data_IF_444609657926
#
_entry.id   IF_444609657926
#
_cell.length_a   1.000
_cell.length_b   1.000
_cell.length_c   1.000
_cell.angle_alpha   90.00
_cell.angle_beta   90.00
_cell.angle_gamma   90.00
#
_symmetry.space_group_name_H-M   'P 1'
#
loop_
_entity.id
_entity.type
_entity.pdbx_description
1 polymer ?
#
# COMPACT_ATOMS: atom_id res chain seq x y z
N UNK A 1 -18.94 13.92 24.44
CA UNK A 1 -17.30 13.85 23.47
C UNK A 1 -16.99 14.98 23.24
N UNK A 2 -16.35 15.56 23.23
CA UNK A 2 -15.75 16.92 23.14
C UNK A 2 -14.25 16.29 22.41
N UNK A 3 -13.53 17.09 21.39
CA UNK A 3 -12.48 16.45 20.52
C UNK A 3 -11.79 18.00 20.57
N UNK A 4 -10.34 18.21 21.06
CA UNK A 4 -9.44 19.42 20.63
C UNK A 4 -8.02 19.00 20.02
N UNK A 5 -7.79 19.76 19.47
CA UNK A 5 -6.27 19.31 18.93
C UNK A 5 -5.36 18.39 20.12
N UNK A 6 -5.29 18.46 21.14
CA UNK A 6 -4.65 17.72 22.39
C UNK A 6 -5.34 17.56 23.35
N UNK A 7 -6.48 17.34 23.64
CA UNK A 7 -7.22 16.65 24.83
C UNK A 7 -9.21 15.84 23.61
N UNK A 8 -9.29 14.76 24.45
CA UNK A 8 -10.28 14.33 24.20
C UNK A 8 -11.33 13.69 25.86
N UNK A 9 -12.00 14.39 25.47
CA UNK A 9 -12.84 14.62 26.90
C UNK A 9 -14.19 13.70 26.67
N UNK A 10 -14.46 12.55 27.40
CA UNK A 10 -15.25 11.49 27.01
C UNK A 10 -16.43 11.54 28.38
N UNK A 11 -17.86 11.84 28.42
CA UNK A 11 -18.68 11.01 29.36
C UNK A 11 -18.72 9.43 29.58
N UNK A 12 -18.06 9.16 28.44
CA UNK A 12 -18.44 7.53 28.76
C UNK A 12 -16.98 7.02 29.61
N UNK A 13 -17.39 5.67 30.69
CA UNK A 13 -16.45 5.00 31.44
C UNK A 13 -15.96 4.15 30.41
N UNK A 14 -16.28 3.71 29.70
CA UNK A 14 -15.95 2.65 28.78
C UNK A 14 -16.50 2.42 27.42
N UNK A 15 -15.76 2.13 26.57
CA UNK A 15 -15.47 2.05 25.61
C UNK A 15 -17.21 1.43 24.77
N UNK A 16 -17.79 2.32 23.74
CA UNK A 16 -19.11 1.55 22.89
C UNK A 16 -18.86 0.37 22.31
N UNK A 17 -17.46 0.23 21.91
CA UNK A 17 -17.16 -0.92 20.83
C UNK A 17 -15.56 -1.09 21.10
N UNK A 18 -15.39 -1.86 20.82
CA UNK A 18 -14.14 -2.74 21.43
C UNK A 18 -13.23 -2.36 20.38
N UNK A 19 -11.83 -2.02 20.62
CA UNK A 19 -11.42 -1.36 20.38
C UNK A 19 -9.46 -2.30 20.19
N UNK A 20 -8.72 -2.48 19.28
CA UNK A 20 -7.48 -3.30 19.58
C UNK A 20 -6.79 -2.25 17.70
N UNK A 21 -5.80 -2.31 19.04
CA UNK A 21 -4.41 -1.05 18.20
C UNK A 21 -2.80 -1.98 17.87
N UNK A 22 -2.49 -1.56 16.87
CA UNK A 22 -1.29 -2.80 16.46
C UNK A 22 -0.19 -1.66 15.92
N UNK A 23 1.33 -1.79 16.19
CA UNK A 23 2.30 -1.15 16.05
C UNK A 23 2.80 -1.59 14.59
N UNK A 24 3.65 -1.11 13.65
CA UNK A 24 4.37 -1.69 12.52
C UNK A 24 4.82 -2.95 12.72
N UNK A 25 6.02 -3.14 14.22
CA UNK A 25 6.39 -4.23 14.17
C UNK A 25 5.66 -6.02 14.74
N UNK A 26 4.37 -5.78 15.24
CA UNK A 26 3.67 -6.93 15.22
C UNK A 26 4.66 -8.47 15.85
N UNK A 27 5.15 -7.77 17.23
CA UNK A 27 5.64 -9.50 17.62
C UNK A 27 5.18 -10.25 18.74
N UNK A 28 5.31 -11.12 18.12
CA UNK A 28 4.78 -12.69 19.36
C UNK A 28 5.87 -11.98 20.94
N UNK A 29 5.11 -13.08 21.80
CA UNK A 29 5.86 -12.50 22.85
C UNK A 29 6.98 -13.61 22.79
N UNK A 30 8.00 -12.79 23.24
CA UNK A 30 9.26 -14.28 23.71
C UNK A 30 9.47 -13.82 25.25
N UNK A 31 9.72 -15.05 25.68
CA UNK A 31 10.27 -15.04 27.23
C UNK A 31 10.67 -14.35 28.03
N UNK A 32 10.99 -13.81 29.15
CA UNK A 32 11.83 -12.67 29.41
C UNK A 32 11.91 -11.53 28.83
N UNK A 33 11.80 -11.21 27.73
CA UNK A 33 11.73 -9.97 26.88
C UNK A 33 10.79 -8.95 26.29
N UNK A 34 9.52 -9.55 25.84
CA UNK A 34 8.19 -8.72 25.77
C UNK A 34 6.78 -10.09 26.28
N UNK A 35 6.13 -9.07 26.57
CA UNK A 35 4.76 -10.07 26.98
C UNK A 35 3.63 -9.20 26.36
N UNK A 36 2.08 -10.00 26.34
CA UNK A 36 1.45 -9.12 26.07
C UNK A 36 0.81 -8.27 26.78
N UNK A 37 -0.04 -7.36 26.93
CA UNK A 37 -1.02 -6.58 27.80
C UNK A 37 -1.70 -7.22 28.23
N UNK A 38 -1.07 -7.47 29.58
CA UNK A 38 -2.07 -7.93 30.95
C UNK A 38 -3.49 -7.67 31.16
N UNK A 39 -4.38 -8.34 31.15
CA UNK A 39 -5.75 -7.49 32.03
C UNK A 39 -6.66 -7.94 31.32
N UNK A 40 -7.56 -8.35 31.75
CA UNK A 40 -9.21 -8.99 31.16
C UNK A 40 -9.82 -7.92 29.71
N UNK A 41 -9.75 -8.05 28.65
CA UNK A 41 -10.01 -6.93 27.74
C UNK A 41 -11.15 -6.44 28.20
N UNK A 42 -11.38 -5.21 28.61
CA UNK A 42 -12.49 -4.10 28.39
C UNK A 42 -12.57 -3.15 28.02
N UNK A 43 -13.16 -3.43 26.73
CA UNK A 43 -13.43 -2.29 25.65
C UNK A 43 -12.25 -1.89 24.88
N UNK A 44 -10.88 -2.05 25.40
CA UNK A 44 -9.70 -1.15 24.13
C UNK A 44 -8.26 -2.12 24.78
N UNK A 45 -7.63 -2.53 23.72
CA UNK A 45 -6.26 -2.90 23.73
C UNK A 45 -5.39 -2.73 22.96
N UNK A 46 -4.47 -1.48 23.24
CA UNK A 46 -4.23 -0.25 22.38
C UNK A 46 -2.55 -0.04 22.79
N UNK A 47 -2.15 -0.86 24.11
CA UNK A 47 -0.69 -0.35 24.39
C UNK A 47 0.45 -0.86 23.49
N UNK A 48 0.08 -1.92 22.64
CA UNK A 48 0.70 -2.15 21.58
C UNK A 48 1.41 -1.13 20.18
N UNK A 49 0.14 -0.38 20.25
CA UNK A 49 0.36 0.94 19.47
C UNK A 49 1.19 1.96 19.59
N UNK A 50 1.40 2.35 20.64
CA UNK A 50 2.24 3.21 21.20
C UNK A 50 3.63 2.57 21.84
N UNK A 51 3.87 1.44 22.26
CA UNK A 51 5.22 0.66 23.25
C UNK A 51 5.21 -0.53 22.77
N UNK A 52 6.33 -0.57 22.14
CA UNK A 52 6.69 -1.76 21.39
C UNK A 52 7.26 -2.73 22.12
N UNK A 53 7.50 -2.37 22.95
CA UNK A 53 7.13 -4.16 24.59
C UNK A 53 6.59 -4.69 24.61
N UNK A 54 5.51 -4.09 24.47
CA UNK A 54 3.88 -4.84 24.31
C UNK A 54 4.05 -5.64 23.11
N UNK A 55 3.97 -7.17 23.60
CA UNK A 55 3.63 -8.68 22.05
C UNK A 55 1.88 -8.50 22.16
N UNK A 56 2.03 -9.39 20.86
CA UNK A 56 0.57 -9.46 20.53
C UNK A 56 0.41 -10.95 21.31
N UNK A 57 -0.34 -11.05 21.50
CA UNK A 57 -0.65 -12.75 22.14
C UNK A 57 -0.16 -13.86 22.02
N UNK A 58 0.23 -15.02 22.68
CA UNK A 58 0.56 -16.07 22.28
C UNK A 58 -0.58 -16.83 21.20
N UNK A 59 -0.63 -16.45 19.80
CA UNK A 59 -1.51 -16.82 18.89
C UNK A 59 -1.00 -18.85 18.98
N UNK A 60 -0.24 -19.55 19.50
CA UNK A 60 0.51 -21.06 19.05
C UNK A 60 -0.89 -21.46 20.05
N UNK A 61 -0.65 -21.36 21.54
CA UNK A 61 -0.83 -21.50 22.38
C UNK A 61 -2.31 -21.34 22.51
N UNK A 62 -2.83 -20.01 21.96
CA UNK A 62 -4.51 -19.83 21.96
C UNK A 62 -5.19 -20.77 21.06
N UNK A 63 -4.52 -21.48 20.11
CA UNK A 63 -5.10 -22.07 18.85
C UNK A 63 -5.02 -23.57 19.70
N UNK A 64 -3.74 -23.70 20.18
CA UNK A 64 -3.90 -24.93 20.51
C UNK A 64 -5.17 -25.70 21.45
N UNK A 65 -5.47 -24.09 22.89
CA UNK A 65 -6.63 -24.38 23.89
C UNK A 65 -7.99 -24.38 22.64
N UNK A 66 -7.72 -23.63 21.78
CA UNK A 66 -9.46 -23.47 21.18
C UNK A 66 -9.47 -24.55 20.07
N UNK A 67 -8.79 -25.57 19.75
CA UNK A 67 -8.60 -27.00 19.20
C UNK A 67 -8.86 -28.15 20.12
N UNK A 68 -8.46 -27.92 21.27
CA UNK A 68 -9.14 -28.47 22.33
C UNK A 68 -10.12 -28.51 22.97
N UNK A 69 -10.56 -27.24 23.10
CA UNK A 69 -11.80 -26.86 23.68
C UNK A 69 -13.16 -27.29 22.82
N UNK A 70 -12.82 -26.49 21.37
CA UNK A 70 -14.09 -26.92 20.43
C UNK A 70 -13.54 -26.61 18.84
N UNK A 71 -13.24 -27.91 18.51
CA UNK A 71 -12.50 -28.32 17.28
C UNK A 71 -13.67 -27.39 16.19
N UNK A 72 -14.49 -27.72 16.08
CA UNK A 72 -15.44 -26.54 14.82
C UNK A 72 -15.17 -25.26 15.16
N UNK A 73 -15.10 -24.79 16.39
CA UNK A 73 -14.47 -22.83 16.47
C UNK A 73 -13.36 -23.18 15.42
N UNK A 74 -12.25 -24.30 16.13
CA UNK A 74 -11.11 -23.96 15.30
C UNK A 74 -10.90 -24.08 13.76
N UNK A 75 -12.08 -24.98 13.36
CA UNK A 75 -11.94 -25.77 11.90
C UNK A 75 -12.33 -24.20 11.64
N UNK A 76 -13.31 -23.26 11.80
CA UNK A 76 -13.55 -21.86 11.72
C UNK A 76 -12.41 -21.14 10.86
N UNK A 77 -11.98 -20.63 12.47
CA UNK A 77 -10.59 -20.08 12.49
C UNK A 77 -9.53 -20.57 11.31
N UNK A 78 -9.20 -21.37 11.07
CA UNK A 78 -8.15 -22.32 10.78
C UNK A 78 -8.58 -22.10 9.07
N UNK A 79 -10.00 -22.14 8.71
CA UNK A 79 -10.57 -21.65 7.32
C UNK A 79 -10.08 -20.09 6.96
N UNK A 80 -10.67 -19.26 8.24
CA UNK A 80 -10.62 -17.69 7.89
C UNK A 80 -9.05 -17.14 8.06
N UNK A 81 -8.14 -18.22 8.46
CA UNK A 81 -6.38 -17.73 8.10
C UNK A 81 -6.17 -18.42 6.82
N UNK A 82 -6.61 -19.63 6.57
CA UNK A 82 -6.20 -20.25 5.33
C UNK A 82 -5.94 -18.64 4.08
N UNK A 83 -7.77 -18.23 4.36
CA UNK A 83 -8.26 -17.22 3.27
C UNK A 83 -7.23 -16.01 3.24
N UNK A 84 -7.15 -15.80 4.20
CA UNK A 84 -6.07 -14.64 4.90
C UNK A 84 -4.76 -15.04 4.38
N UNK A 85 -4.30 -16.14 4.25
CA UNK A 85 -3.13 -16.15 4.44
C UNK A 85 -2.38 -16.69 2.47
N UNK A 86 -3.38 -16.22 2.11
CA UNK A 86 -3.10 -16.79 0.54
C UNK A 86 -2.44 -17.88 -0.05
N UNK A 87 -3.36 -18.93 1.12
CA UNK A 87 -2.87 -20.60 0.72
C UNK A 87 -3.54 -20.97 -0.36
N UNK A 88 -2.98 -21.87 -0.78
CA UNK A 88 -4.15 -22.41 -2.04
C UNK A 88 -4.56 -23.70 -1.50
N UNK A 89 -5.88 -23.67 -2.70
CA UNK A 89 -7.32 -24.80 -2.31
C UNK A 89 -6.94 -25.90 -1.72
N UNK A 90 -5.70 -26.61 -1.82
CA UNK A 90 -5.48 -27.84 -1.21
C UNK A 90 -4.92 -27.62 0.40
N UNK A 91 -4.25 -26.51 0.27
CA UNK A 91 -3.59 -25.75 1.27
C UNK A 91 -4.57 -25.92 3.01
N UNK A 92 -4.14 -26.28 3.98
CA UNK A 92 -5.18 -26.35 5.45
C UNK A 92 -4.02 -25.99 6.69
N UNK A 93 -4.59 -25.46 7.45
CA UNK A 93 -3.94 -25.16 8.86
C UNK A 93 -4.08 -26.40 9.56
N UNK A 94 -3.73 -26.63 10.46
CA UNK A 94 -3.90 -27.96 11.91
C UNK A 94 -3.07 -27.74 12.73
N UNK A 95 -3.48 -28.65 14.04
CA UNK A 95 -2.44 -28.85 15.04
C UNK A 95 -2.22 -30.22 14.97
N UNK A 96 -0.39 -30.14 14.58
CA UNK A 96 0.28 -31.37 14.85
C UNK A 96 1.41 -31.17 15.65
N UNK A 97 1.20 -31.85 17.01
CA UNK A 97 2.41 -32.41 18.14
C UNK A 97 2.11 -30.82 18.82
N UNK A 98 0.86 -30.44 19.22
CA UNK A 98 0.51 -29.09 19.90
C UNK A 98 1.31 -28.38 19.28
N UNK A 99 1.31 -27.83 18.22
CA UNK A 99 1.87 -27.04 17.54
C UNK A 99 0.78 -26.40 16.13
N UNK A 100 0.20 -25.07 15.88
CA UNK A 100 -0.46 -24.67 14.95
C UNK A 100 1.15 -25.17 13.40
N UNK A 101 0.30 -25.85 12.39
CA UNK A 101 1.24 -26.01 11.11
C UNK A 101 0.45 -25.57 9.83
N UNK A 102 0.98 -25.55 8.95
CA UNK A 102 0.47 -25.03 8.11
C UNK A 102 0.94 -26.81 6.69
N UNK A 103 -0.09 -27.59 5.73
CA UNK A 103 0.03 -28.37 5.47
C UNK A 103 0.18 -27.84 4.04
N UNK A 104 1.08 -28.02 3.05
CA UNK A 104 1.03 -27.77 1.97
C UNK A 104 1.93 -28.50 0.64
N UNK A 105 1.17 -29.33 -0.30
CA UNK A 105 1.56 -30.08 -1.29
C UNK A 105 2.38 -31.29 -0.43
N UNK A 106 1.66 -31.67 0.32
CA UNK A 106 2.34 -33.26 1.36
C UNK A 106 3.43 -32.76 2.48
N UNK A 107 3.70 -31.43 1.97
CA UNK A 107 4.98 -31.11 2.89
C UNK A 107 4.20 -30.29 4.54
N UNK A 108 4.74 -30.38 5.57
CA UNK A 108 4.29 -30.02 6.71
C UNK A 108 5.32 -28.96 7.59
N UNK A 109 4.99 -27.51 7.55
CA UNK A 109 5.20 -26.32 7.80
C UNK A 109 5.27 -25.76 8.87
N UNK A 110 5.88 -25.94 10.42
CA UNK A 110 5.87 -24.88 11.18
C UNK A 110 5.52 -23.66 10.33
N UNK A 111 4.90 -22.68 11.92
CA UNK A 111 4.48 -20.65 11.14
C UNK A 111 5.84 -20.26 11.87
N UNK A 112 6.60 -21.15 12.43
CA UNK A 112 8.15 -20.60 12.38
C UNK A 112 8.92 -20.29 11.58
N UNK A 113 8.54 -21.49 10.35
CA UNK A 113 9.16 -21.17 9.02
C UNK A 113 9.28 -20.67 8.22
N UNK A 114 7.64 -19.86 8.39
CA UNK A 114 7.19 -18.60 7.53
C UNK A 114 7.90 -16.95 7.44
N UNK A 115 8.27 -16.79 6.13
CA UNK A 115 8.62 -15.57 6.28
C UNK A 115 7.80 -14.11 7.42
N UNK A 116 8.94 -13.46 7.88
CA UNK A 116 8.25 -12.91 8.61
C UNK A 116 7.40 -11.66 8.27
N UNK A 117 6.51 -11.44 6.92
CA UNK A 117 5.59 -10.80 6.66
C UNK A 117 4.55 -11.77 6.70
N UNK A 118 4.63 -12.96 6.17
CA UNK A 118 3.24 -14.05 6.66
C UNK A 118 3.44 -14.23 8.44
N UNK A 119 4.34 -14.58 8.85
CA UNK A 119 4.53 -14.56 10.62
C UNK A 119 3.01 -12.98 11.20
N UNK A 120 3.88 -12.13 10.71
CA UNK A 120 3.42 -10.78 11.21
C UNK A 120 1.45 -10.81 11.23
N UNK A 121 1.77 -11.12 9.77
CA UNK A 121 -0.06 -11.07 9.49
C UNK A 121 -1.21 -12.37 10.36
N UNK A 122 -0.41 -13.40 10.13
CA UNK A 122 -0.77 -14.53 11.29
C UNK A 122 -0.78 -14.69 12.37
N UNK A 123 -0.05 -13.70 13.44
CA UNK A 123 0.30 -13.11 14.47
C UNK A 123 -1.31 -12.04 14.48
N UNK A 124 -1.43 -11.39 13.52
CA UNK A 124 -2.17 -10.34 13.91
C UNK A 124 -3.76 -10.92 13.79
N UNK A 125 -4.03 -11.66 12.78
CA UNK A 125 -4.93 -12.12 12.55
C UNK A 125 -5.46 -13.29 13.81
N UNK A 126 -4.80 -13.96 14.57
CA UNK A 126 -4.99 -14.69 15.35
C UNK A 126 -5.09 -13.57 16.43
N UNK A 127 -4.44 -12.83 16.75
CA UNK A 127 -4.16 -11.95 18.12
C UNK A 127 -5.99 -11.43 17.75
N UNK A 128 -6.43 -10.51 16.69
CA UNK A 128 -7.51 -10.19 16.59
C UNK A 128 -8.81 -10.89 16.70
N UNK A 129 -8.70 -12.00 16.46
CA UNK A 129 -9.99 -12.95 16.53
C UNK A 129 -9.78 -13.74 18.25
N UNK A 130 -9.12 -13.86 18.61
CA UNK A 130 -8.59 -14.05 19.94
C UNK A 130 -9.20 -13.04 20.48
N UNK A 131 -8.73 -11.89 20.15
CA UNK A 131 -9.42 -10.73 21.44
C UNK A 131 -10.81 -10.43 21.08
N UNK A 132 -11.57 -10.52 20.07
CA UNK A 132 -12.61 -9.50 19.52
C UNK A 132 -13.94 -10.70 19.63
N UNK A 133 -13.55 -11.84 19.39
CA UNK A 133 -14.68 -12.78 19.68
C UNK A 133 -14.72 -13.64 20.71
N UNK A 134 -13.46 -13.36 21.86
CA UNK A 134 -13.65 -13.66 23.30
C UNK A 134 -13.92 -15.80 23.16
N UNK A 135 -14.30 -16.01 24.19
CA UNK A 135 -14.64 -17.60 24.17
C UNK A 135 -15.60 -18.14 23.03
N UNK A 136 -16.49 -17.35 22.83
CA UNK A 136 -18.05 -17.52 21.74
C UNK A 136 -17.57 -17.10 20.09
N UNK A 137 -16.31 -18.47 20.01
CA UNK A 137 -16.02 -18.08 18.27
C UNK A 137 -17.41 -18.42 17.11
N UNK A 138 -17.47 -16.79 17.16
CA UNK A 138 -18.69 -16.45 15.70
C UNK A 138 -17.47 -14.96 15.31
N UNK A 139 -16.32 -14.96 15.25
CA UNK A 139 -15.99 -14.30 14.19
C UNK A 139 -16.29 -13.15 13.08
N UNK A 140 -17.39 -13.94 12.63
CA UNK A 140 -18.15 -13.08 11.34
C UNK A 140 -18.89 -12.50 12.12
N UNK A 141 -18.90 -12.32 13.30
CA UNK A 141 -19.80 -11.60 14.56
C UNK A 141 -19.46 -10.59 15.01
N UNK A 142 -18.40 -10.91 15.26
CA UNK A 142 -17.14 -10.11 15.81
C UNK A 142 -17.33 -8.39 15.30
N UNK A 143 -17.59 -7.76 16.44
CA UNK A 143 -17.76 -5.72 16.17
C UNK A 143 -16.77 -5.45 16.88
N UNK A 144 -16.10 -4.43 15.94
CA UNK A 144 -14.99 -3.88 16.52
C UNK A 144 -14.25 -2.73 15.82
N UNK A 145 -13.33 -2.00 16.17
CA UNK A 145 -12.57 -1.39 15.26
C UNK A 145 -10.54 -1.65 15.62
N UNK A 146 -10.73 -2.09 14.89
CA UNK A 146 -9.07 -2.17 14.76
C UNK A 146 -8.20 -0.75 14.13
N UNK A 147 -6.54 -0.77 14.69
CA UNK A 147 -5.92 0.34 14.32
C UNK A 147 -4.55 -0.87 14.12
N UNK A 148 -4.39 0.31 12.70
CA UNK A 148 -3.11 -0.82 12.44
C UNK A 148 -1.68 -0.13 11.78
N UNK A 149 -0.88 0.22 12.28
CA UNK A 149 0.02 1.25 12.04
C UNK A 149 1.24 0.73 11.03
N UNK A 150 1.09 0.97 9.68
CA UNK A 150 2.01 0.82 8.69
C UNK A 150 1.62 -1.11 8.24
N UNK A 151 0.32 -1.39 7.55
CA UNK A 151 -0.20 -2.46 7.22
C UNK A 151 0.66 -3.63 6.01
N UNK A 152 1.31 -2.26 5.43
CA UNK A 152 2.23 -3.17 4.43
C UNK A 152 3.54 -3.72 4.68
N UNK A 153 3.98 -3.21 6.33
CA UNK A 153 5.63 -3.86 6.63
C UNK A 153 5.70 -4.92 6.55
N UNK A 154 6.91 -5.35 6.24
CA UNK A 154 7.41 -6.52 5.86
C UNK A 154 6.67 -7.73 5.02
N UNK A 155 5.30 -7.41 4.52
CA UNK A 155 4.97 -7.88 3.40
C UNK A 155 5.28 -7.99 2.12
N UNK A 156 5.60 -9.21 1.61
CA UNK A 156 5.80 -9.66 0.07
C UNK A 156 4.73 -8.66 -0.96
N UNK A 157 5.48 -8.49 -2.63
CA UNK A 157 4.40 -7.21 -2.84
C UNK A 157 2.87 -7.70 -3.35
N UNK A 158 2.80 -9.12 -3.93
CA UNK A 158 1.82 -9.81 -4.55
C UNK A 158 0.94 -9.48 -2.91
N UNK A 159 1.12 -9.92 -1.53
CA UNK A 159 0.57 -9.60 -0.35
C UNK A 159 0.40 -8.22 0.10
N UNK A 160 0.98 -7.48 -0.28
CA UNK A 160 -0.04 -5.86 -0.52
C UNK A 160 -0.47 -5.37 -1.15
N UNK A 161 -0.90 -5.98 -2.60
CA UNK A 161 -1.67 -5.73 -2.88
C UNK A 161 -3.23 -6.25 -2.66
N UNK A 162 -3.27 -7.43 -1.58
CA UNK A 162 -4.51 -8.13 -1.45
C UNK A 162 -5.04 -8.18 -0.03
N UNK A 163 -4.23 -7.60 0.90
CA UNK A 163 -4.24 -7.63 2.57
C UNK A 163 -5.34 -6.76 2.93
N UNK A 164 -5.84 -5.70 2.56
CA UNK A 164 -6.68 -4.96 2.45
C UNK A 164 -8.20 -5.62 2.25
N UNK A 165 -8.19 -6.25 0.50
CA UNK A 165 -9.40 -7.05 0.52
C UNK A 165 -9.78 -8.27 1.30
N UNK A 166 -8.43 -8.82 1.86
CA UNK A 166 -8.49 -10.18 2.63
C UNK A 166 -8.75 -9.73 3.65
N UNK A 167 -8.29 -8.76 4.28
CA UNK A 167 -8.66 -8.49 5.95
C UNK A 167 -10.54 -7.86 5.75
N UNK A 168 -10.71 -7.79 4.82
CA UNK A 168 -12.34 -6.66 4.50
C UNK A 168 -12.93 -8.21 4.55
N UNK A 169 -12.67 -8.82 3.96
CA UNK A 169 -13.42 -10.44 4.03
C UNK A 169 -13.35 -11.40 5.42
N UNK A 170 -12.06 -11.60 5.96
CA UNK A 170 -11.99 -12.01 7.59
C UNK A 170 -12.99 -11.58 8.27
N UNK A 171 -12.78 -10.13 8.22
CA UNK A 171 -13.55 -9.47 9.02
C UNK A 171 -14.96 -8.58 8.71
N UNK A 172 -15.93 -9.12 8.18
CA UNK A 172 -16.94 -8.19 7.82
C UNK A 172 -17.48 -7.42 8.12
N UNK A 173 -17.13 -7.24 9.84
CA UNK A 173 -17.93 -6.73 10.72
C UNK A 173 -16.85 -5.45 11.33
N UNK A 174 -15.84 -5.50 11.12
CA UNK A 174 -14.94 -5.07 12.11
C UNK A 174 -14.38 -3.85 11.15
N UNK A 175 -14.55 -2.29 11.85
CA UNK A 175 -13.99 -1.19 11.02
C UNK A 175 -12.24 -0.76 11.06
N UNK A 176 -11.71 -1.26 10.25
CA UNK A 176 -10.07 -0.96 9.97
C UNK A 176 -9.97 0.01 9.89
N UNK A 177 -8.94 0.87 10.40
CA UNK A 177 -8.02 1.97 9.99
C UNK A 177 -6.54 1.61 10.65
N UNK A 178 -6.24 2.00 9.22
CA UNK A 178 -4.88 1.50 9.16
C UNK A 178 -3.95 2.47 8.63
N UNK A 179 -2.75 2.81 8.61
CA UNK A 179 -1.65 3.71 8.36
C UNK A 179 -0.77 3.06 7.05
N UNK A 180 -0.28 3.60 5.99
CA UNK A 180 0.57 2.71 5.36
C UNK A 180 1.63 3.92 4.62
N UNK A 181 2.62 3.86 3.97
CA UNK A 181 3.51 4.80 3.30
C UNK A 181 3.59 3.78 2.00
N UNK A 182 3.15 2.71 1.63
CA UNK A 182 3.33 1.42 0.72
C UNK A 182 2.25 1.63 0.15
N UNK A 183 2.58 1.87 -1.84
CA UNK A 183 1.34 2.61 -2.63
C UNK A 183 0.68 1.23 -2.93
N UNK A 184 1.53 -0.15 -2.57
CA UNK A 184 0.56 -1.24 -3.27
C UNK A 184 -0.30 -1.49 -2.66
N UNK A 185 -0.52 -1.06 -0.83
CA UNK A 185 -1.83 -1.57 0.06
C UNK A 185 -2.81 -0.61 -0.66
N UNK A 186 -3.04 0.53 -1.09
CA UNK A 186 -4.36 1.50 -1.34
C UNK A 186 -4.99 0.74 -2.89
N UNK A 187 -4.45 -0.76 -3.61
CA UNK A 187 -4.85 -1.16 -4.49
C UNK A 187 -6.24 -2.08 -4.43
N UNK A 188 -6.43 -2.22 -2.78
CA UNK A 188 -7.53 -3.24 -2.24
C UNK A 188 -8.48 -1.77 -1.47
N UNK A 189 -7.98 -1.14 -1.60
CA UNK A 189 -9.24 0.37 -1.45
C UNK A 189 -10.66 0.62 -2.45
N UNK A 190 -11.40 1.41 -2.02
CA UNK A 190 -12.51 1.97 -2.85
C UNK A 190 -12.42 3.50 -2.51
N UNK A 191 -12.78 4.04 -3.77
CA UNK A 191 -13.65 6.07 -3.82
C UNK A 191 -13.66 6.18 -2.26
N UNK A 192 -12.97 7.05 -1.52
CA UNK A 192 -13.44 7.44 -0.38
C UNK A 192 -12.76 6.69 0.90
N UNK A 193 -12.26 5.35 0.46
CA UNK A 193 -11.83 5.17 1.89
C UNK A 193 -9.95 5.15 2.11
N UNK A 194 -9.55 6.37 1.58
CA UNK A 194 -8.17 6.68 1.65
C UNK A 194 -8.34 8.36 2.72
N UNK A 195 -7.66 8.67 3.24
CA UNK A 195 -7.33 9.85 3.34
C UNK A 195 -5.68 10.28 3.45
N UNK A 196 -5.29 11.34 2.79
CA UNK A 196 -3.53 11.62 2.96
C UNK A 196 -3.67 12.77 3.59
N UNK A 197 -2.66 12.80 4.53
CA UNK A 197 -2.55 13.51 5.71
C UNK A 197 -1.10 14.35 5.06
N UNK A 198 -1.46 15.42 4.78
CA UNK A 198 0.25 16.41 4.51
C UNK A 198 0.04 17.49 5.08
N UNK A 199 1.32 18.58 5.23
CA UNK A 199 1.28 19.84 5.66
C UNK A 199 1.06 20.99 4.68
N UNK A 200 0.56 21.78 5.09
CA UNK A 200 -0.23 23.15 4.25
C UNK A 200 1.17 24.01 4.00
N UNK A 201 1.38 24.98 3.60
CA UNK A 201 2.73 26.19 3.34
C UNK A 201 3.07 26.88 5.16
N UNK A 202 1.81 26.67 5.78
CA UNK A 202 2.02 27.09 7.42
C UNK A 202 2.58 26.28 8.20
N UNK A 203 3.06 24.86 7.83
CA UNK A 203 3.39 23.47 8.45
C UNK A 203 2.49 22.91 9.36
N UNK A 204 0.72 23.31 9.03
CA UNK A 204 -0.33 22.84 9.35
C UNK A 204 -0.82 20.90 9.20
N UNK A 205 -0.71 20.30 10.18
CA UNK A 205 -1.52 19.04 9.00
C UNK A 205 -2.92 19.07 8.68
N UNK A 206 -2.89 19.28 7.06
CA UNK A 206 -4.57 18.50 6.87
C UNK A 206 -4.39 17.49 6.41
N UNK A 207 -6.25 17.22 6.16
CA UNK A 207 -6.41 15.93 5.59
C UNK A 207 -6.82 15.94 4.02
N UNK A 208 -6.35 15.53 3.24
CA UNK A 208 -6.69 15.53 1.50
C UNK A 208 -8.20 14.09 1.57
N UNK A 209 -9.10 14.78 1.37
CA UNK A 209 -10.52 13.44 0.92
C UNK A 209 -10.82 13.43 -0.44
N UNK A 210 -10.71 14.67 -0.95
CA UNK A 210 -11.07 14.01 -2.54
C UNK A 210 -10.21 14.04 -3.52
N UNK A 211 -9.88 12.82 -3.41
CA UNK A 211 -9.35 11.47 -3.63
C UNK A 211 -9.80 10.73 -5.06
N UNK A 212 -8.81 10.56 -6.08
CA UNK A 212 -9.51 9.47 -7.38
C UNK A 212 -9.63 8.38 -6.60
N UNK A 213 -10.56 7.15 -7.35
CA UNK A 213 -10.18 5.98 -6.78
C UNK A 213 -8.84 5.44 -6.69
N UNK A 214 -8.26 4.51 -5.70
CA UNK A 214 -6.92 4.12 -6.24
C UNK A 214 -6.96 2.46 -7.05
N UNK A 215 -8.38 1.90 -7.05
CA UNK A 215 -8.61 0.93 -7.49
C UNK A 215 -8.03 1.05 -9.15
N UNK A 216 -8.44 2.46 -9.72
CA UNK A 216 -8.86 2.65 -10.54
C UNK A 216 -7.32 3.27 -11.70
N UNK A 217 -6.43 3.49 -10.67
CA UNK A 217 -4.82 4.18 -11.06
C UNK A 217 -3.96 2.86 -10.73
N UNK A 218 -3.12 3.08 -12.05
CA UNK A 218 -1.79 1.92 -12.07
C UNK A 218 -0.99 2.27 -10.91
N UNK A 219 -0.10 1.50 -10.39
CA UNK A 219 0.96 1.80 -9.05
C UNK A 219 1.89 3.30 -9.19
N UNK A 220 2.27 3.33 -10.59
CA UNK A 220 2.79 4.24 -11.26
C UNK A 220 2.24 5.61 -11.06
N UNK A 221 0.90 5.59 -11.48
CA UNK A 221 -0.11 6.79 -11.07
C UNK A 221 -0.50 7.06 -9.63
N UNK A 222 -0.84 6.25 -9.02
CA UNK A 222 -0.70 6.42 -7.49
C UNK A 222 0.63 7.19 -7.23
N UNK A 223 1.63 6.55 -7.05
CA UNK A 223 2.49 6.80 -6.71
C UNK A 223 3.20 8.55 -7.01
N UNK A 224 2.65 9.07 -8.55
CA UNK A 224 2.76 10.61 -8.99
C UNK A 224 1.11 11.50 -8.57
N UNK A 225 0.38 10.64 -8.13
CA UNK A 225 -0.62 11.17 -7.94
C UNK A 225 -1.04 11.68 -6.07
N UNK A 226 -1.95 12.81 -6.30
CA UNK A 226 -1.87 13.39 -4.71
C UNK A 226 -2.01 12.23 -3.44
N UNK A 227 -1.89 10.64 -4.05
CA UNK A 227 -1.90 10.05 -2.82
C UNK A 227 -0.52 10.14 -1.96
N UNK A 228 0.71 10.42 -2.83
CA UNK A 228 2.23 10.09 -2.65
C UNK A 228 3.37 11.66 -3.05
N UNK A 229 2.50 12.38 -4.18
CA UNK A 229 2.83 13.38 -4.58
C UNK A 229 4.74 13.48 -5.28
N UNK A 230 4.87 11.74 -5.46
CA UNK A 230 5.94 11.97 -6.66
C UNK A 230 5.60 13.08 -7.94
N UNK A 231 6.96 13.74 -7.81
CA UNK A 231 7.51 14.54 -9.42
C UNK A 231 7.42 13.43 -10.89
N UNK A 232 7.73 12.48 -10.59
CA UNK A 232 8.21 11.46 -11.43
C UNK A 232 8.45 9.84 -10.88
N UNK A 233 8.33 8.64 -11.21
CA UNK A 233 8.32 7.17 -10.60
C UNK A 233 10.19 7.03 -11.46
N UNK A 234 10.46 7.72 -12.08
CA UNK A 234 11.84 7.33 -12.74
C UNK A 234 12.47 7.82 -11.79
N UNK A 235 13.95 7.04 -11.97
CA UNK A 235 14.89 7.22 -10.81
C UNK A 235 15.38 8.48 -10.80
N UNK A 236 16.05 9.07 -9.84
CA UNK A 236 16.84 10.59 -10.05
C UNK A 236 18.01 10.75 -10.75
N UNK A 237 18.75 9.98 -11.16
CA UNK A 237 19.72 9.71 -11.88
C UNK A 237 19.16 10.10 -13.56
N UNK A 238 18.34 9.42 -13.84
CA UNK A 238 17.69 9.49 -14.97
C UNK A 238 16.82 10.66 -15.82
N UNK A 239 16.11 11.46 -14.33
CA UNK A 239 15.31 12.58 -14.37
C UNK A 239 16.72 13.59 -14.73
N UNK A 240 17.77 13.38 -14.20
CA UNK A 240 18.33 14.69 -14.28
C UNK A 240 19.00 14.22 -15.62
N UNK A 241 18.98 12.90 -16.23
CA UNK A 241 19.52 12.98 -17.78
C UNK A 241 18.58 13.64 -18.91
N UNK A 242 17.12 13.50 -18.42
CA UNK A 242 15.84 13.87 -19.08
C UNK A 242 16.40 15.43 -18.78
N UNK A 243 15.93 16.19 -17.69
CA UNK A 243 16.36 17.52 -17.35
C UNK A 243 17.44 17.99 -18.59
N UNK A 244 18.68 17.48 -18.60
CA UNK A 244 19.37 18.02 -19.39
C UNK A 244 19.12 17.33 -20.67
N UNK A 245 18.72 17.03 -21.13
CA UNK A 245 18.05 16.67 -22.23
C UNK A 245 17.48 17.83 -22.52
N UNK A 246 16.27 17.90 -22.24
CA UNK A 246 15.16 19.32 -22.37
C UNK A 246 16.17 20.48 -22.50
N UNK A 247 16.79 20.59 -21.35
CA UNK A 247 17.62 21.89 -21.44
C UNK A 247 18.28 22.07 -22.79
N UNK A 248 19.21 21.25 -23.51
CA UNK A 248 19.64 21.31 -24.49
C UNK A 248 19.20 21.60 -25.75
N UNK A 249 17.72 20.66 -25.57
CA UNK A 249 17.00 20.78 -26.58
C UNK A 249 16.48 22.48 -27.23
N UNK A 250 15.76 22.79 -25.87
CA UNK A 250 14.97 24.07 -25.74
C UNK A 250 16.06 25.24 -26.17
N UNK A 251 17.51 25.08 -26.44
CA UNK A 251 18.24 26.00 -27.13
C UNK A 251 18.12 25.65 -28.55
N UNK A 252 18.14 27.15 -29.26
CA UNK A 252 18.03 26.63 -30.57
C UNK A 252 18.99 26.17 -31.28
N UNK A 253 18.92 25.58 -32.88
CA UNK A 253 19.89 24.82 -32.95
C UNK A 253 21.41 25.33 -33.45
N UNK A 254 21.12 26.94 -33.59
CA UNK A 254 22.24 27.59 -34.12
C UNK A 254 22.94 28.04 -32.62
N UNK A 255 22.21 28.19 -31.84
CA UNK A 255 22.73 28.78 -30.34
C UNK A 255 23.92 27.55 -29.59
N UNK A 256 23.54 26.18 -29.77
CA UNK A 256 24.37 25.18 -29.58
C UNK A 256 25.58 24.75 -29.53
N UNK A 257 26.24 25.06 -28.62
CA UNK A 257 27.96 24.71 -28.53
C UNK A 257 28.31 23.19 -29.53
N UNK A 258 29.29 22.53 -29.78
CA UNK A 258 29.64 22.05 -30.07
C UNK A 258 29.52 20.61 -29.34
N UNK A 259 30.13 20.65 -27.95
CA UNK A 259 30.21 20.09 -26.62
C UNK A 259 28.50 19.60 -26.43
N UNK A 260 27.37 20.63 -26.61
CA UNK A 260 25.76 20.33 -26.07
C UNK A 260 25.48 19.65 -27.69
N UNK A 261 25.79 19.55 -28.95
CA UNK A 261 25.34 18.59 -30.15
C UNK A 261 25.88 16.96 -29.60
N UNK A 262 27.00 17.06 -29.38
CA UNK A 262 27.82 16.05 -29.48
C UNK A 262 26.81 14.96 -27.76
N UNK A 263 26.73 16.04 -26.36
CA UNK A 263 26.19 15.73 -25.52
C UNK A 263 24.38 14.86 -26.27
N UNK A 264 24.03 15.80 -26.82
CA UNK A 264 22.61 15.78 -27.22
C UNK A 264 22.52 14.18 -28.10
N UNK A 265 23.46 13.94 -28.71
CA UNK A 265 23.65 12.75 -29.36
C UNK A 265 23.98 11.86 -28.63
N UNK A 266 24.70 11.52 -27.73
CA UNK A 266 25.28 10.76 -26.68
C UNK A 266 23.32 10.43 -25.61
N UNK A 267 22.87 10.98 -25.66
CA UNK A 267 21.59 11.35 -24.39
C UNK A 267 20.32 10.91 -25.38
N UNK A 268 20.65 11.43 -26.82
CA UNK A 268 19.49 11.01 -27.86
C UNK A 268 19.41 9.26 -28.07
N UNK A 269 20.91 8.72 -27.85
CA UNK A 269 20.96 6.97 -27.53
C UNK A 269 20.29 6.65 -26.72
N UNK A 270 20.56 7.15 -25.32
CA UNK A 270 20.55 6.59 -24.24
C UNK A 270 19.38 6.78 -23.31
N UNK A 271 18.52 7.74 -24.14
CA UNK A 271 17.41 7.99 -23.43
C UNK A 271 16.15 6.84 -24.18
N UNK A 272 16.40 6.84 -25.78
CA UNK A 272 15.26 5.84 -26.17
C UNK A 272 15.54 4.53 -25.35
N UNK A 273 16.54 4.22 -24.84
CA UNK A 273 16.63 2.56 -24.38
C UNK A 273 16.38 2.74 -22.92
N UNK A 274 16.35 3.71 -22.06
CA UNK A 274 15.40 3.88 -21.06
C UNK A 274 14.13 4.20 -21.21
N UNK A 275 13.51 4.77 -22.32
CA UNK A 275 12.12 4.84 -22.48
C UNK A 275 11.56 3.76 -22.49
N UNK A 276 11.84 2.15 -22.24
CA UNK A 276 10.96 1.45 -22.78
C UNK A 276 10.03 0.88 -21.90
N UNK A 277 9.09 2.40 -21.29
CA UNK A 277 7.84 2.47 -20.70
C UNK A 277 6.88 3.03 -20.81
N UNK A 278 6.39 3.01 -22.14
CA UNK A 278 5.40 3.22 -22.22
C UNK A 278 4.38 1.51 -23.31
N UNK A 279 3.70 0.69 -22.42
CA UNK A 279 3.63 -0.73 -22.40
C UNK A 279 2.59 -0.92 -23.87
N UNK A 280 2.27 0.50 -24.77
CA UNK A 280 2.27 0.28 -26.29
C UNK A 280 2.55 1.70 -27.04
N UNK A 281 2.54 1.21 -28.13
CA UNK A 281 2.64 2.30 -29.13
C UNK A 281 2.17 3.53 -29.10
N UNK A 282 0.95 3.93 -29.04
CA UNK A 282 0.25 4.40 -28.45
C UNK A 282 0.66 5.49 -26.87
N UNK A 283 0.97 5.17 -26.06
CA UNK A 283 1.96 5.69 -24.96
C UNK A 283 3.41 6.24 -25.92
N UNK A 284 4.23 5.51 -26.25
CA UNK A 284 5.54 5.41 -27.09
C UNK A 284 5.26 7.15 -27.92
N UNK A 285 4.10 7.22 -28.87
CA UNK A 285 3.95 8.17 -29.64
C UNK A 285 3.65 9.39 -28.57
N UNK A 286 2.61 9.17 -27.63
CA UNK A 286 2.36 10.63 -26.72
C UNK A 286 3.19 10.91 -25.65
N UNK A 287 4.41 10.20 -25.32
CA UNK A 287 5.22 10.46 -25.08
C UNK A 287 6.46 11.51 -25.98
N UNK A 288 6.65 10.92 -27.26
CA UNK A 288 7.57 12.02 -28.10
C UNK A 288 7.05 13.11 -28.66
N UNK A 289 5.34 13.41 -28.70
CA UNK A 289 4.84 14.55 -28.80
C UNK A 289 5.12 15.45 -27.45
N UNK A 290 4.64 14.93 -26.14
CA UNK A 290 5.18 15.76 -24.86
C UNK A 290 6.30 16.51 -24.80
N UNK A 291 7.02 15.35 -26.11
CA UNK A 291 8.64 15.76 -25.03
C UNK A 291 8.92 16.93 -25.93
N UNK A 292 8.79 16.74 -27.22
CA UNK A 292 8.91 18.07 -28.24
C UNK A 292 8.08 19.15 -28.10
N UNK A 293 6.69 18.83 -27.41
CA UNK A 293 6.09 20.31 -26.51
C UNK A 293 6.38 20.96 -25.46
N UNK A 294 7.17 20.24 -24.49
CA UNK A 294 7.83 20.41 -23.42
C UNK A 294 9.24 21.21 -23.58
N UNK A 295 9.77 20.47 -24.60
CA UNK A 295 11.61 21.17 -25.19
C UNK A 295 10.86 22.56 -25.79
N UNK A 296 9.73 23.12 -26.52
CA UNK A 296 9.08 24.04 -26.77
C UNK A 296 8.91 25.37 -25.47
N UNK A 297 8.05 24.67 -24.75
CA UNK A 297 7.27 25.72 -23.97
C UNK A 297 8.18 25.90 -22.63
N UNK A 298 9.69 25.74 -22.64
CA UNK A 298 10.58 25.97 -21.96
C UNK A 298 11.29 27.03 -22.42
N UNK A 299 10.65 27.58 -23.44
CA UNK A 299 10.94 28.66 -24.37
C UNK A 299 10.16 29.77 -24.28
N UNK A 300 9.21 29.79 -23.80
CA UNK A 300 8.13 31.21 -23.78
C UNK A 300 7.67 31.37 -22.46
N UNK A 301 7.91 30.20 -21.26
CA UNK A 301 7.92 30.85 -19.50
C UNK A 301 6.54 31.23 -19.21
N UNK A 302 6.51 30.24 -17.84
CA UNK A 302 5.63 30.69 -16.66
C UNK A 302 4.14 29.96 -17.19
N UNK A 303 3.67 29.22 -16.73
CA UNK A 303 2.22 28.48 -15.94
C UNK A 303 1.06 29.28 -16.79
N UNK A 304 1.13 29.34 -17.82
CA UNK A 304 -0.64 29.29 -18.24
C UNK A 304 -1.17 28.29 -19.59
N UNK A 305 -2.45 27.97 -19.07
CA UNK A 305 -3.21 27.59 -20.32
C UNK A 305 -3.50 26.07 -20.52
N UNK A 306 -4.57 25.71 -20.94
CA UNK A 306 -4.42 23.63 -20.45
C UNK A 306 -5.27 23.78 -22.43
N UNK A 307 -5.66 24.72 -22.95
CA UNK A 307 -6.67 24.34 -24.31
C UNK A 307 -6.01 24.69 -25.77
N UNK A 308 -4.60 25.26 -25.59
CA UNK A 308 -3.78 25.35 -26.96
C UNK A 308 -3.09 24.54 -27.11
N UNK A 309 -2.52 23.50 -26.01
CA UNK A 309 -1.82 22.39 -26.10
C UNK A 309 -2.78 20.66 -26.52
N UNK A 310 -4.01 21.32 -26.64
CA UNK A 310 -4.66 19.84 -26.94
C UNK A 310 -4.69 20.08 -28.23
N UNK A 311 -4.95 21.30 -29.40
CA UNK A 311 -5.03 21.48 -30.56
C UNK A 311 -4.10 21.21 -31.43
N UNK A 312 -2.81 21.69 -30.55
CA UNK A 312 -1.76 21.44 -31.06
C UNK A 312 -1.19 19.91 -31.26
N UNK A 313 -1.28 19.77 -29.58
CA UNK A 313 -1.16 18.31 -30.31
C UNK A 313 -2.18 17.24 -31.00
N UNK A 314 -3.32 17.22 -31.07
CA UNK A 314 -4.36 17.08 -31.84
C UNK A 314 -3.48 17.27 -33.67
N UNK A 315 -3.09 18.14 -33.92
CA UNK A 315 -2.48 18.24 -35.17
C UNK A 315 -1.16 17.46 -35.71
N UNK A 316 -0.31 17.10 -34.50
CA UNK A 316 0.71 16.37 -34.63
C UNK A 316 0.93 15.41 -34.83
N UNK A 317 -0.08 14.72 -33.68
CA UNK A 317 -0.51 12.79 -33.59
C UNK A 317 -1.35 12.82 -35.48
N UNK A 318 -2.19 13.63 -36.20
CA UNK A 318 -2.85 13.31 -37.11
C UNK A 318 -1.53 13.69 -38.07
N UNK A 319 -0.68 14.13 -37.72
CA UNK A 319 0.78 14.26 -39.12
C UNK A 319 1.55 12.87 -38.79
N UNK A 320 1.23 12.77 -38.06
CA UNK A 320 2.32 11.49 -37.79
C UNK A 320 1.93 10.31 -38.15
N UNK A 321 0.03 10.15 -37.80
CA UNK A 321 -0.85 9.20 -38.68
C UNK A 321 -0.67 9.38 -40.05
N UNK A 322 -0.84 10.06 -40.73
CA UNK A 322 -0.16 10.45 -41.85
C UNK A 322 0.98 9.86 -42.62
N UNK A 323 1.79 10.09 -41.68
CA UNK A 323 3.14 9.69 -42.37
C UNK A 323 3.73 7.84 -42.44
N UNK A 324 3.04 7.90 -41.02
CA UNK A 324 2.96 6.05 -40.98
C UNK A 324 1.81 5.51 -42.20
N UNK A 325 0.76 5.80 -42.24
CA UNK A 325 -0.02 5.37 -43.30
C UNK A 325 0.82 5.47 -45.02
N UNK A 326 1.28 6.45 -45.32
CA UNK A 326 2.22 6.27 -46.43
C UNK A 326 2.90 5.44 -46.21
N UNK A 327 3.63 4.50 -45.55
CA UNK A 327 4.99 3.73 -45.91
C UNK A 327 4.44 2.07 -45.78
N UNK A 328 3.31 1.89 -46.30
CA UNK A 328 2.69 0.66 -47.03
C UNK A 328 3.35 0.40 -47.95
#
# INVERSE_FOLDING_TARGET
MTFNKTEIKTTLHQPIVNIVAYNSIRLKPKEGKIQPEKGDFYGAKAKNLFDYTFSLIDADSWLVKLFKKDKDAFDRVAISLKDLMLLENDDTISIVKNQPVIKRNGDVFSIDELSDGYRSIFYLAVDIMATLAGENVTFDLAEGMVLIDEIGTHLHPRWRMEVVTRLRKAFPKIRFVVTTHEPLCLRGLRAGETVVLTKNQENEVIALTELPDPSELRVDQILTSDFFGLKSTIDPETERLFDEYYAILALEEKDRSEGQKNRLLDLSQIIPRIKHLGDTEREELTYYVIDELLARKTREDGLKIKKDLETEALKRVESIWKTLDTKK
#
